data_IF_584468805931
#
_entry.id   IF_584468805931
#
_cell.length_a   1.000
_cell.length_b   1.000
_cell.length_c   1.000
_cell.angle_alpha   90.00
_cell.angle_beta   90.00
_cell.angle_gamma   90.00
#
_symmetry.space_group_name_H-M   'P 1'
#
loop_
_entity.id
_entity.type
_entity.pdbx_description
1 polymer ?
#
# COMPACT_ATOMS: atom_id res chain seq x y z
N UNK A 1 -56.08 21.30 19.23
CA UNK A 1 -56.55 20.74 18.85
C UNK A 1 -57.18 21.12 16.96
N UNK A 2 -58.40 22.66 17.33
CA UNK A 2 -59.19 23.16 16.23
C UNK A 2 -58.60 23.76 15.38
N UNK A 3 -56.88 24.40 15.41
CA UNK A 3 -56.03 24.93 14.64
C UNK A 3 -55.44 23.50 13.45
N UNK A 4 -55.48 22.01 14.49
CA UNK A 4 -54.41 21.13 13.41
C UNK A 4 -56.21 20.84 12.46
N UNK A 5 -57.58 20.71 12.43
CA UNK A 5 -58.18 20.47 12.31
C UNK A 5 -58.79 21.81 11.19
N UNK A 6 -58.71 22.94 11.01
CA UNK A 6 -58.97 23.87 10.84
C UNK A 6 -58.26 23.77 8.78
N UNK A 7 -56.32 23.77 9.70
CA UNK A 7 -55.36 23.76 8.63
C UNK A 7 -54.96 22.66 7.85
N UNK A 8 -55.96 21.41 7.68
CA UNK A 8 -55.29 20.05 7.29
C UNK A 8 -55.02 19.89 5.98
N UNK A 9 -55.49 20.90 5.01
CA UNK A 9 -54.52 21.36 3.48
C UNK A 9 -53.49 21.20 3.48
N UNK A 10 -53.04 22.31 4.45
CA UNK A 10 -51.48 23.15 4.51
C UNK A 10 -50.57 21.96 5.10
N UNK A 11 -51.27 21.35 5.93
CA UNK A 11 -50.64 20.09 6.70
C UNK A 11 -49.93 18.86 5.91
N UNK A 12 -51.10 19.05 5.23
CA UNK A 12 -50.93 17.33 4.08
C UNK A 12 -49.85 18.07 3.45
N UNK A 13 -49.96 19.38 2.40
CA UNK A 13 -49.12 20.10 1.96
C UNK A 13 -47.65 20.42 2.56
N UNK A 14 -47.52 20.57 3.10
CA UNK A 14 -46.07 20.47 3.96
C UNK A 14 -45.55 19.01 4.06
N UNK A 15 -46.35 18.15 4.43
CA UNK A 15 -45.72 16.66 4.63
C UNK A 15 -45.77 16.04 2.91
N UNK A 16 -46.24 16.53 2.09
CA UNK A 16 -46.02 16.06 0.39
C UNK A 16 -44.47 16.72 0.30
N UNK A 17 -44.50 18.10 0.19
CA UNK A 17 -43.58 18.78 0.25
C UNK A 17 -41.67 18.49 1.03
N UNK A 18 -42.07 17.92 2.49
CA UNK A 18 -40.96 17.08 3.20
C UNK A 18 -40.68 15.63 1.87
N UNK A 19 -41.64 14.98 1.83
CA UNK A 19 -41.80 13.52 1.13
C UNK A 19 -41.13 13.85 0.01
N UNK A 20 -41.51 14.77 -0.71
CA UNK A 20 -40.78 15.12 -2.15
C UNK A 20 -39.43 15.45 -1.99
N UNK A 21 -39.01 16.41 -1.27
CA UNK A 21 -37.78 16.67 -1.09
C UNK A 21 -36.39 15.34 -0.30
N UNK A 22 -37.37 14.81 0.17
CA UNK A 22 -36.68 13.49 0.47
C UNK A 22 -36.57 12.24 -0.67
N UNK A 23 -37.05 12.22 -1.46
CA UNK A 23 -37.13 11.78 -2.34
C UNK A 23 -36.21 11.90 -3.65
N UNK A 24 -36.27 12.98 -3.62
CA UNK A 24 -35.43 14.19 -4.45
C UNK A 24 -33.51 14.06 -3.77
N UNK A 25 -33.56 14.48 -2.42
CA UNK A 25 -32.17 13.78 -2.06
C UNK A 25 -31.93 12.38 -2.33
N UNK A 26 -32.36 11.12 -2.12
CA UNK A 26 -32.71 10.10 -2.49
C UNK A 26 -31.95 9.53 -3.84
N UNK A 27 -32.77 10.22 -4.24
CA UNK A 27 -32.95 9.64 -6.16
C UNK A 27 -31.78 11.05 -6.46
N UNK A 28 -31.87 12.05 -6.49
CA UNK A 28 -31.19 13.15 -7.88
C UNK A 28 -30.41 13.89 -6.93
N UNK A 29 -30.01 13.46 -5.91
CA UNK A 29 -28.45 14.26 -5.29
C UNK A 29 -27.83 14.14 -5.89
N UNK A 30 -27.02 14.75 -6.42
CA UNK A 30 -25.74 14.37 -7.50
C UNK A 30 -24.57 14.02 -6.38
N UNK A 31 -24.07 13.21 -6.66
CA UNK A 31 -22.66 13.00 -6.08
C UNK A 31 -21.60 14.01 -6.13
N UNK A 32 -21.68 15.16 -5.18
CA UNK A 32 -20.62 15.91 -5.17
C UNK A 32 -19.42 14.58 -4.89
N UNK A 33 -18.82 15.05 -5.61
CA UNK A 33 -17.26 14.34 -5.62
C UNK A 33 -16.33 14.93 -4.88
N UNK A 34 -16.84 14.44 -3.31
CA UNK A 34 -16.17 15.07 -2.47
C UNK A 34 -14.44 14.10 -2.44
N UNK A 35 -13.80 15.25 -3.10
CA UNK A 35 -12.06 15.05 -3.01
C UNK A 35 -11.32 13.53 -3.37
N UNK A 36 -10.36 13.91 -4.29
CA UNK A 36 -9.16 12.75 -4.65
C UNK A 36 -9.53 11.82 -2.81
N UNK A 37 -9.85 11.09 -2.54
CA UNK A 37 -9.70 10.56 -1.07
C UNK A 37 -9.17 9.26 -1.17
N UNK A 38 -8.53 8.80 -0.64
CA UNK A 38 -7.99 7.41 0.35
C UNK A 38 -7.90 6.25 -0.85
N UNK A 39 -8.52 5.75 -1.59
CA UNK A 39 -8.36 4.68 -2.52
C UNK A 39 -7.05 4.12 -3.07
N UNK A 40 -6.34 5.74 -3.15
CA UNK A 40 -4.71 5.94 -3.80
C UNK A 40 -3.86 5.56 -2.58
N UNK A 41 -4.12 6.30 -1.42
CA UNK A 41 -3.39 5.77 -0.14
C UNK A 41 -3.16 4.50 0.16
N UNK A 42 -5.12 3.76 0.35
CA UNK A 42 -4.81 2.81 0.17
C UNK A 42 -4.67 1.37 -0.33
N UNK A 43 -3.99 1.31 -1.51
CA UNK A 43 -3.69 0.59 -2.67
C UNK A 43 -2.15 0.40 -2.11
N UNK A 44 -1.36 1.80 -1.59
CA UNK A 44 0.14 1.53 -1.56
C UNK A 44 0.26 0.63 -0.13
N UNK A 45 -0.63 0.80 0.88
CA UNK A 45 -0.17 0.19 2.18
C UNK A 45 -0.73 -1.09 1.62
N UNK A 46 -1.64 -1.79 0.99
CA UNK A 46 -1.91 -3.15 0.57
C UNK A 46 -0.36 -3.72 0.12
N UNK A 47 0.00 -2.89 -1.01
CA UNK A 47 1.32 -3.07 -1.73
C UNK A 47 2.21 -3.46 -0.86
N UNK A 48 2.54 -2.33 0.51
CA UNK A 48 3.75 -2.91 1.29
C UNK A 48 3.74 -3.80 2.18
N UNK A 49 2.75 -4.03 2.62
CA UNK A 49 1.98 -5.23 3.26
C UNK A 49 2.11 -6.74 2.91
N UNK A 50 1.50 -7.08 1.26
CA UNK A 50 1.71 -8.35 0.34
C UNK A 50 3.61 -8.15 -0.13
N UNK A 51 3.96 -7.31 -0.01
CA UNK A 51 5.67 -7.52 -0.74
C UNK A 51 6.18 -7.71 1.19
N UNK A 52 5.81 -7.14 2.11
CA UNK A 52 6.61 -7.62 3.58
C UNK A 52 5.94 -8.94 3.90
N UNK A 53 4.57 -9.56 3.59
CA UNK A 53 4.34 -11.10 3.79
C UNK A 53 5.40 -11.75 2.58
N UNK A 54 5.32 -11.62 1.28
CA UNK A 54 6.24 -12.03 0.64
C UNK A 54 8.12 -12.57 0.36
N UNK A 55 8.65 -11.24 0.93
CA UNK A 55 9.95 -11.01 1.96
C UNK A 55 10.07 -11.83 2.77
N UNK A 56 8.92 -12.34 3.83
CA UNK A 56 9.12 -13.10 4.92
C UNK A 56 8.60 -14.75 4.55
N UNK A 57 7.98 -15.03 3.67
CA UNK A 57 8.41 -16.32 3.19
C UNK A 57 9.20 -16.83 2.54
N UNK A 58 10.07 -16.08 1.99
CA UNK A 58 11.51 -16.04 1.57
C UNK A 58 12.46 -16.67 2.16
N UNK A 59 12.80 -18.60 2.23
CA UNK A 59 13.15 -18.92 3.17
C UNK A 59 14.66 -19.62 2.39
N UNK A 60 15.75 -19.35 2.75
CA UNK A 60 16.77 -19.85 2.57
C UNK A 60 17.03 -21.86 2.68
N UNK A 61 16.86 -22.80 1.51
CA UNK A 61 17.35 -23.71 1.87
C UNK A 61 18.69 -24.54 2.03
N UNK A 62 18.42 -24.56 3.54
CA UNK A 62 20.23 -25.11 4.02
C UNK A 62 20.96 -26.57 3.48
N UNK A 63 19.54 -27.10 3.37
CA UNK A 63 19.99 -28.65 2.90
C UNK A 63 20.81 -28.74 1.53
N UNK A 64 20.53 -27.29 0.40
CA UNK A 64 21.71 -27.05 -0.67
C UNK A 64 23.25 -27.27 -0.17
N UNK A 65 23.44 -27.30 0.63
CA UNK A 65 24.45 -27.10 1.39
C UNK A 65 25.26 -28.23 1.73
N UNK A 66 24.32 -29.64 1.87
CA UNK A 66 25.20 -30.47 2.70
C UNK A 66 24.69 -31.38 1.11
N UNK A 67 24.37 -30.61 -0.06
CA UNK A 67 24.17 -32.07 -1.07
C UNK A 67 25.08 -32.08 -1.83
N UNK A 68 25.78 -33.32 -2.17
CA UNK A 68 26.47 -33.90 -3.06
C UNK A 68 26.90 -32.80 -4.31
N UNK A 69 26.06 -32.64 -4.68
CA UNK A 69 26.08 -31.73 -6.15
C UNK A 69 26.68 -30.08 -5.70
N UNK A 70 26.29 -29.61 -4.86
CA UNK A 70 27.50 -28.73 -4.10
C UNK A 70 28.48 -28.91 -3.47
N UNK A 71 28.82 -30.25 -2.68
CA UNK A 71 30.20 -30.61 -1.78
C UNK A 71 30.97 -30.51 -3.28
N UNK A 72 30.63 -31.55 -4.06
CA UNK A 72 31.74 -31.24 -5.48
C UNK A 72 31.38 -30.63 -6.43
N UNK A 73 30.92 -29.22 -5.98
CA UNK A 73 31.61 -28.42 -7.23
C UNK A 73 33.28 -28.10 -7.26
N UNK A 74 33.66 -27.99 -8.68
CA UNK A 74 34.96 -27.97 -9.04
C UNK A 74 34.89 -26.17 -9.35
N UNK A 75 35.90 -25.95 -8.53
CA UNK A 75 36.33 -24.06 -9.06
C UNK A 75 37.14 -24.45 -10.61
N UNK A 76 36.31 -23.59 -11.23
CA UNK A 76 36.65 -23.43 -12.62
C UNK A 76 37.40 -22.29 -13.09
N UNK A 77 37.63 -21.14 -12.45
CA UNK A 77 38.17 -20.21 -11.56
C UNK A 77 39.49 -20.26 -12.68
N UNK A 78 40.32 -19.14 -13.13
CA UNK A 78 41.42 -19.17 -13.72
C UNK A 78 41.77 -18.52 -12.00
N UNK A 79 43.73 -18.93 -12.10
CA UNK A 79 43.89 -18.39 -11.31
C UNK A 79 44.58 -17.02 -11.14
N UNK A 80 44.06 -16.26 -9.95
CA UNK A 80 44.37 -14.87 -10.23
C UNK A 80 45.67 -14.37 -10.53
N UNK A 81 46.34 -13.99 -11.25
CA UNK A 81 47.67 -13.34 -11.16
C UNK A 81 48.37 -12.84 -10.23
N UNK A 82 49.03 -12.93 -9.59
CA UNK A 82 49.97 -12.16 -8.12
C UNK A 82 50.04 -10.91 -9.01
N UNK A 83 49.31 -9.67 -8.77
CA UNK A 83 49.45 -8.31 -9.01
C UNK A 83 51.09 -7.91 -8.13
N UNK A 84 51.74 -6.53 -8.67
CA UNK A 84 52.40 -6.18 -8.24
C UNK A 84 51.67 -5.10 -6.71
N UNK A 85 52.12 -5.38 -5.63
CA UNK A 85 51.86 -4.27 -4.49
C UNK A 85 51.32 -3.14 -5.12
N UNK A 86 49.91 -2.43 -5.18
CA UNK A 86 49.52 -1.15 -4.93
C UNK A 86 50.39 0.23 -4.22
N UNK A 87 49.79 0.69 -4.67
CA UNK A 87 50.63 2.14 -3.94
C UNK A 87 49.91 2.44 -2.97
N UNK A 88 50.56 2.78 -1.76
CA UNK A 88 49.68 3.27 -0.39
C UNK A 88 48.76 3.83 -0.54
N UNK A 89 47.51 3.44 0.45
CA UNK A 89 46.15 4.31 0.14
C UNK A 89 46.25 5.42 0.59
N UNK A 90 45.96 6.60 0.26
CA UNK A 90 46.75 8.08 0.00
C UNK A 90 45.67 8.76 0.94
N UNK A 91 44.34 7.76 1.28
CA UNK A 91 43.32 8.17 2.23
C UNK A 91 43.33 6.91 3.41
N UNK A 92 44.31 6.46 4.25
CA UNK A 92 44.78 5.85 4.86
C UNK A 92 44.48 6.32 6.13
N UNK A 93 44.92 7.85 5.83
CA UNK A 93 44.79 8.54 7.10
C UNK A 93 43.37 9.47 7.38
N UNK A 94 43.04 9.11 6.65
CA UNK A 94 41.48 9.93 6.69
C UNK A 94 40.56 9.05 7.55
N UNK A 95 39.46 9.92 7.85
CA UNK A 95 38.71 8.96 8.63
C UNK A 95 39.05 7.72 10.31
N UNK A 96 40.46 7.94 10.38
CA UNK A 96 41.17 6.99 11.54
C UNK A 96 40.93 8.27 13.24
N UNK A 97 39.95 8.55 13.32
CA UNK A 97 39.39 9.54 14.36
C UNK A 97 38.27 9.10 14.74
#
# INVERSE_FOLDING_TARGET
MKTILANKGILALVGFFILAMFIYNLFFKPEVSSIPSELEASSIGNDLLKMHQDLKKVTFDQSLFSSPSYLLLNDFSVPIPQQAVGRPNPFNSIGRD
#
